data_IF_298909475969
#
_entry.id   IF_298909475969
#
_cell.length_a   1.000
_cell.length_b   1.000
_cell.length_c   1.000
_cell.angle_alpha   90.00
_cell.angle_beta   90.00
_cell.angle_gamma   90.00
#
_symmetry.space_group_name_H-M   'P 1'
#
loop_
_entity.id
_entity.type
_entity.pdbx_description
1 polymer ?
#
# COMPACT_ATOMS: atom_id res chain seq x y z
N UNK A 1 -7.96 -21.92 24.64
CA UNK A 1 -7.75 -21.66 22.86
C UNK A 1 -5.71 -21.36 22.79
N UNK A 2 -5.73 -22.18 22.06
CA UNK A 2 -3.94 -22.42 21.97
C UNK A 2 -3.55 -22.02 20.92
N UNK A 3 -2.56 -21.04 20.96
CA UNK A 3 -1.83 -20.47 19.55
C UNK A 3 -1.42 -21.27 18.67
N UNK A 4 -1.64 -21.22 17.27
CA UNK A 4 -0.89 -21.91 16.40
C UNK A 4 0.13 -21.28 15.79
N UNK A 5 0.81 -19.93 16.63
CA UNK A 5 2.08 -19.59 16.24
C UNK A 5 1.93 -19.13 14.59
N UNK A 6 0.56 -18.96 13.75
CA UNK A 6 0.40 -18.49 12.39
C UNK A 6 1.31 -17.63 11.62
N UNK A 7 1.50 -16.44 12.53
CA UNK A 7 2.19 -15.27 12.27
C UNK A 7 1.43 -13.87 11.89
N UNK A 8 0.32 -14.06 11.76
CA UNK A 8 -0.46 -13.17 10.97
C UNK A 8 -0.80 -11.84 11.87
N UNK A 9 -0.71 -12.22 13.53
CA UNK A 9 -0.78 -10.96 14.24
C UNK A 9 0.26 -9.96 14.22
N UNK A 10 1.78 -10.81 13.44
CA UNK A 10 2.67 -9.55 13.48
C UNK A 10 2.98 -8.82 11.63
N UNK A 11 2.18 -8.64 11.11
CA UNK A 11 1.80 -8.06 9.96
C UNK A 11 1.14 -6.89 9.92
N UNK A 12 1.74 -5.74 9.96
CA UNK A 12 1.14 -4.49 9.93
C UNK A 12 0.06 -4.42 8.75
N UNK A 13 -0.95 -4.78 9.19
CA UNK A 13 -2.43 -5.39 8.92
C UNK A 13 -3.25 -4.34 9.56
N UNK A 14 -4.67 -3.75 9.16
CA UNK A 14 -5.25 -3.41 9.71
C UNK A 14 -6.75 -4.39 10.63
N UNK A 15 -6.22 -5.50 10.09
CA UNK A 15 -7.04 -6.15 10.43
C UNK A 15 -6.75 -7.76 10.08
N UNK A 16 -6.82 -9.14 11.08
CA UNK A 16 -5.92 -9.99 10.52
C UNK A 16 -7.09 -11.36 10.85
N UNK A 17 -7.12 -12.83 9.96
CA UNK A 17 -7.85 -13.64 10.70
C UNK A 17 -7.26 -14.50 11.86
N UNK A 18 -7.51 -14.95 12.64
CA UNK A 18 -6.85 -15.76 13.87
C UNK A 18 -7.78 -16.98 13.86
N UNK A 19 -7.15 -18.35 13.15
CA UNK A 19 -7.18 -19.67 13.11
C UNK A 19 -8.12 -19.92 14.66
N UNK A 20 -6.70 -19.73 15.75
CA UNK A 20 -7.03 -20.20 17.12
C UNK A 20 -8.86 -19.50 17.90
N UNK A 21 -9.04 -18.56 16.96
CA UNK A 21 -10.30 -17.93 17.60
C UNK A 21 -11.28 -18.03 16.65
N UNK A 22 -11.32 -18.07 15.24
CA UNK A 22 -12.26 -18.34 13.88
C UNK A 22 -12.93 -17.14 13.90
N UNK A 23 -11.55 -16.06 13.94
CA UNK A 23 -12.72 -14.43 13.43
C UNK A 23 -11.40 -13.75 12.91
N UNK A 24 -12.12 -12.88 12.68
CA UNK A 24 -11.19 -11.56 12.00
C UNK A 24 -11.49 -10.55 12.98
N UNK A 25 -9.97 -10.25 13.35
CA UNK A 25 -9.53 -9.63 15.03
C UNK A 25 -9.03 -8.42 14.18
N UNK A 26 -9.16 -7.28 14.94
CA UNK A 26 -8.92 -5.60 14.42
C UNK A 26 -7.11 -5.73 15.02
N UNK A 27 -6.14 -5.63 14.39
CA UNK A 27 -5.10 -5.19 14.90
C UNK A 27 -5.30 -4.30 15.77
N UNK A 28 -4.10 -3.99 16.75
CA UNK A 28 -3.97 -3.11 17.67
C UNK A 28 -2.78 -1.83 17.51
N UNK A 29 -1.53 -2.98 17.14
CA UNK A 29 -0.32 -2.67 16.65
C UNK A 29 -0.35 -2.42 15.11
N UNK A 30 -1.25 -1.91 14.37
CA UNK A 30 -1.83 -1.53 13.35
C UNK A 30 -0.94 -0.02 13.32
N UNK A 31 -0.22 0.11 12.40
CA UNK A 31 0.17 1.74 12.15
C UNK A 31 0.54 2.44 10.82
N UNK A 32 -0.28 2.84 10.57
CA UNK A 32 -0.87 3.31 9.16
C UNK A 32 0.16 4.11 8.56
N UNK A 33 0.96 3.22 7.42
CA UNK A 33 2.30 3.78 6.26
C UNK A 33 1.46 4.73 5.28
N UNK A 34 2.25 5.81 5.05
CA UNK A 34 1.87 6.73 4.15
C UNK A 34 2.55 5.64 2.68
N UNK A 35 1.78 5.23 1.97
CA UNK A 35 1.45 4.88 0.63
C UNK A 35 2.45 5.98 -0.50
N UNK A 36 3.68 5.74 -0.53
CA UNK A 36 4.43 7.00 -1.11
C UNK A 36 4.00 6.64 -2.79
N UNK A 37 2.83 6.93 -3.33
CA UNK A 37 2.82 6.77 -4.49
C UNK A 37 3.53 7.40 -5.68
N UNK A 38 4.95 6.85 -6.07
CA UNK A 38 5.86 7.27 -7.09
C UNK A 38 5.48 6.99 -8.34
N UNK A 39 4.14 7.47 -9.09
CA UNK A 39 4.20 6.98 -10.36
C UNK A 39 3.65 8.04 -11.26
N UNK A 40 3.20 7.66 -12.31
CA UNK A 40 2.88 8.54 -13.40
C UNK A 40 1.64 9.41 -13.28
N UNK A 41 1.38 10.60 -12.22
CA UNK A 41 0.13 10.89 -10.97
C UNK A 41 0.37 12.32 -12.77
N UNK A 42 -0.72 12.20 -13.35
CA UNK A 42 -1.25 13.71 -14.23
C UNK A 42 -1.29 14.69 -13.46
N UNK A 43 -0.78 15.76 -14.02
CA UNK A 43 -0.56 17.29 -13.52
C UNK A 43 1.02 16.98 -12.05
N UNK A 44 2.16 16.24 -12.43
CA UNK A 44 3.28 16.26 -11.88
C UNK A 44 4.10 16.66 -12.86
N UNK A 45 5.50 16.92 -12.26
CA UNK A 45 5.66 18.05 -13.59
C UNK A 45 6.63 17.01 -14.29
N UNK A 46 7.18 15.99 -13.69
CA UNK A 46 7.33 14.50 -14.13
C UNK A 46 6.50 13.69 -15.04
N UNK A 47 5.68 13.80 -15.37
CA UNK A 47 4.28 13.41 -16.19
C UNK A 47 3.80 14.30 -17.00
N UNK A 48 3.70 15.39 -16.83
CA UNK A 48 3.99 16.59 -18.00
C UNK A 48 4.98 16.82 -18.90
N UNK A 49 6.44 16.46 -18.20
CA UNK A 49 7.39 16.33 -18.89
C UNK A 49 7.38 14.93 -20.09
N UNK A 50 7.43 13.67 -19.73
CA UNK A 50 6.90 13.02 -20.19
C UNK A 50 5.69 12.86 -21.56
N UNK A 51 4.64 13.31 -21.09
CA UNK A 51 3.40 13.52 -21.79
C UNK A 51 3.72 14.43 -22.97
N UNK A 52 4.64 15.39 -22.92
CA UNK A 52 4.70 16.44 -24.05
C UNK A 52 6.00 15.95 -24.93
N UNK A 53 6.98 15.38 -24.88
CA UNK A 53 8.25 14.59 -25.24
C UNK A 53 7.08 13.76 -25.99
N UNK A 54 6.19 12.51 -25.41
CA UNK A 54 5.55 11.78 -26.35
C UNK A 54 4.56 12.36 -27.58
N UNK A 55 4.46 13.30 -26.77
CA UNK A 55 3.36 14.40 -28.10
C UNK A 55 4.09 15.10 -29.29
N UNK A 56 5.53 15.17 -29.18
CA UNK A 56 6.23 16.13 -29.40
C UNK A 56 5.68 17.81 -29.83
N UNK A 57 5.39 18.00 -28.48
CA UNK A 57 4.86 19.39 -28.22
C UNK A 57 5.66 20.31 -27.94
N UNK A 58 6.86 19.95 -27.37
CA UNK A 58 8.31 20.33 -27.56
C UNK A 58 9.66 19.69 -28.35
N UNK A 59 10.21 20.27 -29.33
CA UNK A 59 11.23 19.65 -29.62
C UNK A 59 12.53 19.57 -28.21
N UNK A 60 12.85 19.28 -28.58
CA UNK A 60 13.97 18.42 -27.24
C UNK A 60 15.51 18.66 -28.14
#
# INVERSE_FOLDING_TARGET
MECMNCGNCKENQPTYYCLAKGEVVINKNYVPEEKSRSGWKKGTKGYEIHRRKTRKEVEV
#
